data_IF_843004173236
#
_entry.id   IF_843004173236
#
_cell.length_a   1.000
_cell.length_b   1.000
_cell.length_c   1.000
_cell.angle_alpha   90.00
_cell.angle_beta   90.00
_cell.angle_gamma   90.00
#
_symmetry.space_group_name_H-M   'P 1'
#
loop_
_entity.id
_entity.type
_entity.pdbx_description
1 polymer ?
#
# COMPACT_ATOMS: atom_id res chain seq x y z
N UNK A 1 -1.77 8.74 16.09
CA UNK A 1 -1.86 8.95 14.88
C UNK A 1 -3.78 8.48 15.26
N UNK A 2 -4.57 9.01 15.36
CA UNK A 2 -5.99 9.30 15.75
C UNK A 2 -6.85 8.46 14.59
N UNK A 3 -6.04 9.02 13.24
CA UNK A 3 -6.32 8.58 11.61
C UNK A 3 -6.17 7.71 11.05
N UNK A 4 -6.41 6.50 11.92
CA UNK A 4 -6.02 5.65 11.34
C UNK A 4 -6.77 4.91 9.98
N UNK A 5 -6.33 3.88 9.31
CA UNK A 5 -7.21 3.23 8.37
C UNK A 5 -6.95 1.56 9.10
N UNK A 6 -7.78 1.30 10.32
CA UNK A 6 -7.73 -0.43 10.77
C UNK A 6 -7.99 -1.07 10.07
N UNK A 7 -9.07 -1.27 9.38
CA UNK A 7 -9.77 -2.23 8.19
C UNK A 7 -8.55 -2.50 7.16
N UNK A 8 -7.93 -1.43 6.97
CA UNK A 8 -6.44 -2.03 5.49
C UNK A 8 -5.34 -2.47 6.93
N UNK A 9 -5.09 -1.46 8.08
CA UNK A 9 -3.92 -2.29 8.59
C UNK A 9 -3.96 -3.96 9.04
N UNK A 10 -5.71 -3.94 9.64
CA UNK A 10 -5.61 -5.86 9.74
C UNK A 10 -6.04 -6.43 9.07
N UNK A 11 -6.44 -6.37 7.67
CA UNK A 11 -6.93 -7.29 6.67
C UNK A 11 -5.74 -7.14 5.97
N UNK A 12 -4.90 -6.22 5.50
CA UNK A 12 -3.81 -5.49 4.61
C UNK A 12 -2.34 -5.96 5.90
N UNK A 13 -1.91 -7.02 6.46
CA UNK A 13 -0.83 -6.48 6.96
C UNK A 13 0.30 -6.71 6.07
N UNK A 14 1.15 -5.95 6.33
CA UNK A 14 2.27 -5.37 5.58
C UNK A 14 3.34 -6.32 5.05
N UNK A 15 3.32 -6.80 3.60
CA UNK A 15 4.45 -7.55 3.33
C UNK A 15 4.80 -7.26 1.93
N UNK A 16 5.82 -6.83 1.74
CA UNK A 16 6.73 -6.10 0.31
C UNK A 16 6.89 -6.67 -0.83
N UNK A 17 7.42 -8.74 -0.82
CA UNK A 17 7.83 -9.62 -0.94
C UNK A 17 6.51 -10.43 -1.77
N UNK A 18 5.24 -10.40 -0.89
CA UNK A 18 4.35 -10.93 -1.75
C UNK A 18 3.50 -10.27 -2.57
N UNK A 19 3.17 -11.13 -3.16
CA UNK A 19 2.03 -10.40 -4.15
C UNK A 19 0.55 -11.92 -3.88
N UNK A 20 -0.22 -11.72 -3.30
CA UNK A 20 -1.19 -12.16 -1.97
C UNK A 20 -3.16 -12.13 -3.48
N UNK A 21 -3.73 -12.57 -3.67
CA UNK A 21 -5.05 -12.59 -3.81
C UNK A 21 -6.04 -12.67 -2.70
N UNK A 22 -6.56 -11.40 -2.80
CA UNK A 22 -7.08 -11.23 -1.51
C UNK A 22 -8.66 -11.54 -1.21
N UNK A 23 -9.12 -11.60 -2.80
CA UNK A 23 -10.42 -12.44 -3.07
C UNK A 23 -11.37 -10.74 -2.80
N UNK A 24 -12.80 -11.21 -1.83
CA UNK A 24 -13.94 -9.70 -2.04
C UNK A 24 -13.64 -9.16 -1.07
N UNK A 25 -13.73 -7.99 -1.28
CA UNK A 25 -13.90 -6.50 -0.45
C UNK A 25 -14.71 -6.55 0.17
N UNK A 26 -14.82 -6.33 1.61
CA UNK A 26 -16.02 -6.56 2.78
C UNK A 26 -16.34 -5.08 2.92
N UNK A 27 -17.51 -4.56 3.85
CA UNK A 27 -17.80 -3.54 3.48
C UNK A 27 -16.89 -2.64 4.34
N UNK A 28 -16.37 -2.74 5.13
CA UNK A 28 -15.43 -2.26 6.33
C UNK A 28 -14.44 -1.79 5.79
N UNK A 29 -13.47 -2.36 4.89
CA UNK A 29 -12.62 -2.40 3.90
C UNK A 29 -12.84 -1.48 2.82
N UNK A 30 -14.17 -1.76 2.25
CA UNK A 30 -14.87 -0.79 1.24
C UNK A 30 -14.54 0.78 1.49
N UNK A 31 -15.04 0.80 2.52
CA UNK A 31 -15.39 2.08 3.14
C UNK A 31 -14.26 3.03 3.73
N UNK A 32 -13.00 1.87 3.90
CA UNK A 32 -11.63 2.84 3.88
C UNK A 32 -10.87 2.97 2.75
N UNK A 33 -11.29 2.44 1.80
CA UNK A 33 -10.95 2.69 0.45
C UNK A 33 -11.55 3.83 0.07
N UNK A 34 -13.04 4.21 -0.01
CA UNK A 34 -13.48 5.36 -0.24
C UNK A 34 -13.26 6.27 0.41
N UNK A 35 -12.60 6.27 1.93
CA UNK A 35 -12.49 7.00 2.58
C UNK A 35 -11.21 7.89 2.04
N UNK A 36 -10.13 6.91 1.74
CA UNK A 36 -8.88 7.16 1.09
C UNK A 36 -8.70 7.43 -0.10
N UNK A 37 -9.61 7.39 -0.73
CA UNK A 37 -10.17 7.76 -2.22
C UNK A 37 -10.33 9.14 -2.32
N UNK A 38 -11.68 9.74 -1.42
CA UNK A 38 -11.73 11.18 -0.72
C UNK A 38 -10.17 11.85 -0.25
N UNK A 39 -9.68 11.83 0.96
CA UNK A 39 -8.47 12.05 1.02
C UNK A 39 -7.61 12.59 0.18
N UNK A 40 -6.70 11.24 -0.47
CA UNK A 40 -6.57 11.69 -1.61
C UNK A 40 -6.41 12.87 -2.71
N UNK A 41 -8.06 12.37 -3.59
CA UNK A 41 -8.30 13.11 -4.02
C UNK A 41 -8.62 15.13 -3.78
N UNK A 42 -8.95 15.06 -2.84
CA UNK A 42 -9.06 16.75 -1.89
C UNK A 42 -7.65 17.40 -1.48
N UNK A 43 -6.59 15.83 -1.25
CA UNK A 43 -5.01 16.37 -1.20
C UNK A 43 -4.58 17.27 -2.77
N UNK A 44 -4.71 16.29 -3.73
CA UNK A 44 -4.30 15.95 -5.61
C UNK A 44 -4.89 17.66 -5.57
N UNK A 45 -6.34 18.15 -5.66
CA UNK A 45 -6.66 18.80 -6.34
C UNK A 45 -6.70 20.30 -5.60
N UNK A 46 -6.62 20.10 -4.46
CA UNK A 46 -5.88 21.70 -3.09
C UNK A 46 -4.94 22.24 -3.51
N UNK A 47 -4.04 21.04 -3.90
CA UNK A 47 -2.34 21.47 -3.82
C UNK A 47 -2.21 21.77 -5.42
N UNK A 48 -2.90 20.87 -6.28
CA UNK A 48 -2.37 21.14 -7.96
C UNK A 48 -1.72 19.76 -8.00
N UNK A 49 -1.72 18.95 -7.15
CA UNK A 49 -0.55 17.58 -8.04
C UNK A 49 0.43 18.11 -8.20
N UNK A 50 1.51 16.66 -8.90
CA UNK A 50 0.71 15.01 -8.72
C UNK A 50 1.17 14.83 -7.76
N UNK A 51 1.61 15.68 -6.74
CA UNK A 51 1.66 14.38 -5.14
C UNK A 51 0.78 15.31 -4.28
N UNK A 52 0.52 14.52 -2.97
CA UNK A 52 -0.42 14.60 -2.12
C UNK A 52 -0.59 16.20 -1.43
N UNK A 53 0.82 16.75 -1.51
CA UNK A 53 1.03 17.91 -0.87
C UNK A 53 1.56 18.95 -2.16
N UNK A 54 1.32 18.86 -3.37
CA UNK A 54 1.61 19.82 -4.39
C UNK A 54 3.05 19.16 -5.79
N UNK A 55 3.64 19.47 -5.84
CA UNK A 55 4.02 19.56 -7.42
C UNK A 55 5.71 18.90 -7.18
N UNK A 56 6.29 18.80 -5.90
CA UNK A 56 7.06 17.82 -5.62
C UNK A 56 6.98 16.63 -4.80
N UNK A 57 7.52 15.72 -4.66
CA UNK A 57 7.47 14.58 -3.90
C UNK A 57 8.20 15.31 -2.57
N UNK A 58 7.38 14.73 -1.36
CA UNK A 58 7.68 15.20 0.00
C UNK A 58 7.89 13.92 1.14
N UNK A 59 7.65 14.38 2.26
CA UNK A 59 7.45 13.61 3.44
C UNK A 59 5.80 13.14 3.52
N UNK A 60 4.74 14.02 3.25
CA UNK A 60 3.09 13.69 3.19
C UNK A 60 3.45 12.62 1.85
N UNK A 61 4.14 12.54 0.92
CA UNK A 61 3.74 11.32 0.14
C UNK A 61 4.85 9.92 0.90
N UNK A 62 5.94 10.19 1.29
CA UNK A 62 6.75 8.88 2.17
C UNK A 62 5.85 8.37 2.90
N UNK A 63 5.20 9.24 3.75
CA UNK A 63 4.52 8.90 4.73
C UNK A 63 3.30 7.14 4.53
N UNK A 64 3.07 7.81 3.13
CA UNK A 64 1.70 6.77 2.83
C UNK A 64 2.48 5.67 1.43
N UNK A 65 3.56 5.62 1.60
CA UNK A 65 4.36 4.48 1.17
C UNK A 65 4.38 2.83 1.45
N UNK A 66 3.76 3.09 2.79
CA UNK A 66 3.44 1.62 3.61
C UNK A 66 1.34 1.09 2.77
N UNK A 67 1.15 2.54 2.38
CA UNK A 67 0.23 2.24 1.94
C UNK A 67 -0.28 1.94 0.41
N UNK A 68 1.04 2.19 -0.33
CA UNK A 68 1.11 2.03 -1.54
C UNK A 68 1.50 0.67 -1.85
N UNK A 69 2.68 0.16 -1.10
CA UNK A 69 2.70 -1.36 -0.70
C UNK A 69 1.89 -2.09 -0.23
N UNK A 70 0.88 -1.93 0.40
CA UNK A 70 -0.33 -2.81 0.79
C UNK A 70 -1.04 -2.90 -0.27
N UNK A 71 -1.39 -1.77 -1.04
CA UNK A 71 -2.67 -2.26 -2.14
C UNK A 71 -1.81 -3.29 -3.13
N UNK A 72 -0.86 -3.03 -3.59
CA UNK A 72 0.38 -3.72 -4.46
C UNK A 72 0.47 -5.13 -4.31
N UNK A 73 0.51 -5.31 -2.52
CA UNK A 73 0.59 -6.59 -1.91
C UNK A 73 -0.99 -7.48 -1.83
N UNK A 74 -1.91 -6.90 -2.15
CA UNK A 74 -2.99 -7.32 -2.17
C UNK A 74 -3.94 -6.61 -3.25
N UNK A 75 -3.28 -6.24 -4.31
CA UNK A 75 -3.90 -6.27 -5.60
C UNK A 75 -5.57 -5.13 -5.66
N UNK A 76 -5.37 -4.24 -4.41
CA UNK A 76 -6.21 -3.75 -4.44
C UNK A 76 -6.07 -2.31 -4.78
N UNK A 77 -7.11 -1.44 -5.51
CA UNK A 77 -7.05 -0.49 -6.55
C UNK A 77 -8.36 0.87 -5.66
N UNK A 78 -7.56 1.85 -6.15
CA UNK A 78 -8.40 3.16 -6.10
C UNK A 78 -8.64 3.66 -7.25
N UNK A 79 -10.14 4.43 -7.01
CA UNK A 79 -10.66 5.09 -8.56
C UNK A 79 -10.02 5.95 -8.76
N UNK A 80 -9.86 6.39 -10.46
CA UNK A 80 -9.29 8.13 -10.41
C UNK A 80 -7.69 8.24 -10.27
N UNK A 81 -7.56 9.48 -10.18
CA UNK A 81 -6.08 9.87 -9.79
C UNK A 81 -5.42 9.88 -8.58
N UNK A 82 -6.79 9.08 -7.65
CA UNK A 82 -6.30 8.61 -5.73
C UNK A 82 -5.49 7.47 -6.37
N UNK A 83 -5.78 6.40 -7.24
CA UNK A 83 -5.37 5.29 -7.62
C UNK A 83 -4.14 5.87 -8.86
N UNK A 84 -4.11 6.36 -9.83
CA UNK A 84 -2.81 7.55 -9.89
C UNK A 84 -1.45 7.69 -9.54
N UNK A 85 -1.81 8.38 -8.18
CA UNK A 85 -1.06 8.19 -7.07
C UNK A 85 -0.60 7.83 -6.32
N UNK A 86 -0.79 6.68 -5.99
CA UNK A 86 -1.03 5.69 -5.35
C UNK A 86 0.03 4.82 -6.12
N UNK A 87 -0.17 4.40 -7.71
CA UNK A 87 0.93 3.92 -8.56
C UNK A 87 2.08 4.99 -8.53
N UNK A 88 1.90 6.46 -9.09
CA UNK A 88 3.07 6.57 -8.79
C UNK A 88 4.11 6.70 -7.61
N UNK A 89 3.31 6.77 -6.15
CA UNK A 89 4.16 6.81 -5.46
C UNK A 89 4.58 5.39 -5.02
N UNK A 90 4.04 4.30 -5.52
CA UNK A 90 5.12 2.66 -5.66
C UNK A 90 5.94 2.54 -6.01
N UNK A 91 6.03 3.50 -7.83
CA UNK A 91 7.00 3.45 -8.56
C UNK A 91 8.06 4.79 -8.30
N UNK A 92 8.04 5.34 -6.86
CA UNK A 92 8.85 6.51 -6.23
C UNK A 92 10.39 5.31 -6.38
N UNK A 93 11.31 6.31 -7.14
CA UNK A 93 12.67 5.17 -6.91
C UNK A 93 12.63 5.37 -5.44
N UNK A 94 12.67 6.39 -4.43
CA UNK A 94 13.12 5.69 -2.69
C UNK A 94 12.01 4.57 -2.25
N UNK A 95 10.94 4.90 -2.88
CA UNK A 95 9.83 3.71 -2.30
C UNK A 95 10.19 2.31 -3.14
N UNK A 96 10.29 2.20 -4.20
CA UNK A 96 11.39 1.58 -4.33
C UNK A 96 12.61 0.62 -4.08
N UNK A 97 13.03 1.54 -3.71
CA UNK A 97 14.57 1.24 -3.08
C UNK A 97 14.35 0.50 -1.75
N UNK A 98 13.31 1.32 -0.67
CA UNK A 98 13.02 0.74 0.36
C UNK A 98 12.64 -0.66 0.54
N UNK A 99 11.80 -1.24 -0.93
CA UNK A 99 11.04 -2.08 -0.93
C UNK A 99 12.24 -2.94 -1.22
N UNK A 100 12.58 -3.13 -2.06
CA UNK A 100 14.05 -4.26 -2.83
C UNK A 100 14.94 -4.40 -1.45
N UNK A 101 15.71 -3.39 -0.83
CA UNK A 101 15.61 -3.28 0.65
C UNK A 101 15.21 -4.45 1.57
N UNK A 102 14.16 -4.22 1.78
CA UNK A 102 13.11 -4.85 2.58
C UNK A 102 13.23 -6.55 2.58
N UNK A 103 12.86 -6.41 0.75
CA UNK A 103 12.83 -7.61 0.30
C UNK A 103 14.12 -9.16 0.45
N UNK A 104 15.44 -7.77 0.44
CA UNK A 104 16.48 -8.35 0.86
C UNK A 104 17.04 -8.68 2.28
N UNK A 105 16.09 -8.01 3.45
CA UNK A 105 16.07 -8.77 4.35
C UNK A 105 15.92 -10.01 4.99
N UNK A 106 16.59 -10.69 6.06
CA UNK A 106 16.79 -12.20 6.10
C UNK A 106 16.01 -12.33 7.99
N UNK A 107 15.73 -11.24 8.21
CA UNK A 107 14.92 -11.44 9.30
C UNK A 107 13.66 -11.23 9.69
N UNK A 108 12.97 -12.98 10.15
CA UNK A 108 11.89 -12.68 9.65
C UNK A 108 10.89 -13.36 10.97
N UNK A 109 9.66 -13.07 11.30
CA UNK A 109 8.89 -12.88 12.07
C UNK A 109 7.59 -14.01 11.48
N UNK A 110 7.87 -15.43 11.94
CA UNK A 110 6.68 -16.82 11.73
C UNK A 110 5.49 -16.32 11.18
N UNK A 111 5.30 -15.63 12.67
CA UNK A 111 3.84 -15.23 13.04
C UNK A 111 3.18 -14.03 11.88
N UNK A 112 4.45 -13.35 11.41
CA UNK A 112 3.70 -11.98 10.78
C UNK A 112 3.41 -12.48 9.00
N UNK A 113 4.30 -13.49 8.66
CA UNK A 113 4.16 -14.15 7.65
C UNK A 113 3.12 -14.81 7.10
N UNK A 114 2.59 -15.80 8.00
CA UNK A 114 1.32 -16.64 8.10
C UNK A 114 0.42 -15.38 8.13
N UNK A 115 0.30 -14.74 9.14
CA UNK A 115 -0.67 -13.42 9.17
C UNK A 115 -0.85 -12.30 8.30
N UNK A 116 0.05 -12.61 7.22
CA UNK A 116 -0.14 -11.74 6.13
C UNK A 116 -0.93 -12.84 5.43
N UNK A 117 -0.81 -13.75 4.85
CA UNK A 117 -1.08 -14.74 3.90
C UNK A 117 -2.80 -15.44 4.41
N UNK A 118 -3.04 -15.40 5.57
CA UNK A 118 -4.47 -15.66 5.91
C UNK A 118 -4.85 -16.72 5.64
N UNK A 119 -4.55 -17.76 5.03
CA UNK A 119 -5.15 -18.45 3.72
C UNK A 119 -4.95 -18.30 2.75
N UNK A 120 -4.89 -16.89 2.35
CA UNK A 120 -4.97 -16.86 1.04
C UNK A 120 -4.14 -17.37 -0.01
N UNK A 121 -4.09 -17.68 -1.45
CA UNK A 121 -3.39 -17.62 -2.46
C UNK A 121 -2.30 -17.23 -2.74
N UNK A 122 -1.18 -17.01 -2.30
CA UNK A 122 0.10 -16.67 -3.09
C UNK A 122 0.17 -16.08 -4.83
N UNK A 123 0.69 -15.14 -5.03
CA UNK A 123 0.38 -14.72 -6.37
C UNK A 123 1.58 -15.17 -6.91
N UNK A 124 2.47 -14.22 -5.95
CA UNK A 124 4.30 -14.34 -6.72
C UNK A 124 4.73 -14.10 -5.20
N UNK A 125 6.05 -14.97 -5.21
CA UNK A 125 6.83 -14.33 -3.46
C UNK A 125 8.18 -14.18 -4.52
N UNK A 126 8.61 -12.59 -4.15
CA UNK A 126 9.85 -12.20 -4.45
C UNK A 126 11.05 -12.94 -4.04
N UNK A 127 11.57 -13.62 -2.48
CA UNK A 127 12.08 -13.83 -1.35
C UNK A 127 12.60 -15.44 -1.91
N UNK A 128 11.88 -16.32 -3.25
CA UNK A 128 12.16 -17.00 -3.40
C UNK A 128 13.10 -17.09 -4.66
N UNK A 129 13.19 -15.66 -5.30
CA UNK A 129 13.54 -15.55 -6.42
C UNK A 129 15.15 -15.23 -6.67
N UNK A 130 15.48 -15.89 -5.74
CA UNK A 130 17.20 -15.62 -5.54
C UNK A 130 18.00 -16.57 -5.13
#
# INVERSE_FOLDING_TARGET
MHAGFPAIRDQCSMNVGLRIEFGPVGADLQGELDRMTALFGEGLDRFGGPWIAGPAFSAADAFYAPIASRMKTFGLKLPGKSGEYIDRLFEHPAVQQWIMEGIAEHSREPFHEADCVRGRKILQDFEQSK
#
